data_IF_485391107827
#
_entry.id   IF_485391107827
#
_cell.length_a   1.000
_cell.length_b   1.000
_cell.length_c   1.000
_cell.angle_alpha   90.00
_cell.angle_beta   90.00
_cell.angle_gamma   90.00
#
_symmetry.space_group_name_H-M   'P 1'
#
loop_
_entity.id
_entity.type
_entity.pdbx_description
1 polymer ?
#
# COMPACT_ATOMS: atom_id res chain seq x y z
N UNK A 1 -17.69 27.00 -3.37
CA UNK A 1 -17.98 26.76 -4.72
C UNK A 1 -16.81 25.71 -4.96
N UNK A 2 -16.75 24.21 -5.38
CA UNK A 2 -16.02 23.44 -5.71
C UNK A 2 -14.58 24.48 -6.96
N UNK A 3 -13.34 23.51 -6.53
CA UNK A 3 -12.40 24.72 -6.77
C UNK A 3 -12.04 24.39 -8.67
N UNK A 4 -12.60 23.15 -9.12
CA UNK A 4 -12.45 23.05 -10.81
C UNK A 4 -13.78 22.84 -11.00
N UNK A 5 -14.05 22.84 -12.67
CA UNK A 5 -15.42 22.05 -13.31
C UNK A 5 -14.68 21.18 -13.77
N UNK A 6 -15.66 20.16 -13.60
CA UNK A 6 -15.59 18.93 -14.21
C UNK A 6 -14.65 19.24 -15.66
N UNK A 7 -15.32 19.98 -16.78
CA UNK A 7 -14.35 19.93 -17.88
C UNK A 7 -12.72 20.08 -17.58
N UNK A 8 -12.67 20.88 -16.29
CA UNK A 8 -11.09 20.17 -15.87
C UNK A 8 -10.12 19.29 -15.08
N UNK A 9 -11.19 18.56 -15.22
CA UNK A 9 -10.63 17.21 -14.72
C UNK A 9 -9.62 16.48 -15.30
N UNK A 10 -9.07 16.32 -15.52
CA UNK A 10 -8.06 15.10 -16.35
C UNK A 10 -7.43 13.69 -15.77
N UNK A 11 -7.83 12.58 -16.74
CA UNK A 11 -7.14 11.61 -16.64
C UNK A 11 -5.84 11.33 -17.24
N UNK A 12 -4.25 11.61 -16.59
CA UNK A 12 -3.29 10.99 -17.06
C UNK A 12 -2.70 10.33 -17.15
N UNK A 13 -2.56 9.38 -18.19
CA UNK A 13 -1.81 8.29 -17.97
C UNK A 13 -2.62 6.81 -17.08
N UNK A 14 -1.87 6.08 -16.58
CA UNK A 14 -2.30 4.71 -16.09
C UNK A 14 -1.65 4.81 -14.53
N UNK A 15 -2.42 3.99 -14.00
CA UNK A 15 -2.31 3.71 -12.21
C UNK A 15 -2.73 2.19 -11.60
N UNK A 16 -1.62 1.53 -11.32
CA UNK A 16 -2.01 -0.17 -10.22
C UNK A 16 -1.68 0.05 -8.80
N UNK A 17 -2.74 -0.40 -8.26
CA UNK A 17 -2.32 -0.81 -6.82
C UNK A 17 -2.10 -1.66 -6.45
N UNK A 18 -1.00 -2.34 -5.84
CA UNK A 18 -0.91 -4.02 -4.93
C UNK A 18 -0.98 -3.34 -3.63
N UNK A 19 -1.83 -4.18 -2.83
CA UNK A 19 -1.71 -4.49 -1.25
C UNK A 19 -1.16 -5.98 -0.97
N UNK A 20 -0.22 -4.94 0.45
CA UNK A 20 0.50 -5.95 0.59
C UNK A 20 -0.08 -6.41 2.08
N UNK A 21 -0.65 -7.21 1.86
CA UNK A 21 -1.01 -8.28 3.58
C UNK A 21 -0.05 -8.98 3.84
N UNK A 22 0.06 -9.41 5.17
CA UNK A 22 0.17 -9.86 6.41
C UNK A 22 -0.47 -11.66 6.23
N UNK A 23 -0.55 -12.05 5.32
CA UNK A 23 -1.07 -13.47 5.32
C UNK A 23 -0.12 -14.51 4.17
N UNK A 24 -0.01 -15.78 5.12
CA UNK A 24 0.35 -16.92 4.97
C UNK A 24 -0.04 -17.51 3.47
N UNK A 25 0.40 -17.39 2.19
CA UNK A 25 -0.27 -17.77 1.09
C UNK A 25 -0.21 -19.16 0.68
N UNK A 26 0.98 -20.05 1.65
CA UNK A 26 0.50 -21.79 1.72
C UNK A 26 -0.27 -22.15 2.70
N UNK A 27 -0.79 -21.64 3.49
CA UNK A 27 -1.69 -22.09 4.47
C UNK A 27 -2.84 -21.10 3.85
N UNK A 28 -4.00 -20.83 2.96
CA UNK A 28 -4.97 -20.33 2.55
C UNK A 28 -5.17 -19.05 3.32
N UNK A 29 -3.73 -18.34 2.95
CA UNK A 29 -4.14 -16.95 2.77
C UNK A 29 -4.41 -16.61 4.44
N UNK A 30 -4.28 -17.17 5.40
CA UNK A 30 -4.39 -17.02 6.80
C UNK A 30 -3.75 -15.77 7.58
N UNK A 31 -4.07 -14.77 8.46
CA UNK A 31 -3.53 -13.56 8.81
C UNK A 31 -2.10 -14.30 9.45
N UNK A 32 -0.90 -13.44 8.98
CA UNK A 32 0.44 -13.70 9.78
C UNK A 32 0.65 -12.65 10.62
N UNK A 33 0.03 -13.07 11.97
CA UNK A 33 0.94 -12.21 13.38
C UNK A 33 2.44 -12.60 13.30
N UNK A 34 2.82 -10.97 14.23
CA UNK A 34 4.43 -11.24 14.82
C UNK A 34 4.79 -9.66 14.23
N UNK A 35 6.10 -9.93 14.98
CA UNK A 35 6.89 -8.82 14.66
C UNK A 35 7.49 -8.28 13.26
N UNK A 36 7.26 -7.33 12.42
CA UNK A 36 8.18 -7.09 11.74
C UNK A 36 9.79 -6.70 11.90
N UNK A 37 10.21 -7.83 11.54
CA UNK A 37 11.49 -7.90 12.11
C UNK A 37 12.63 -6.92 10.90
N UNK A 38 12.12 -6.95 9.69
CA UNK A 38 12.46 -5.99 8.65
C UNK A 38 11.55 -6.12 7.46
N UNK A 39 11.42 -4.48 7.41
CA UNK A 39 10.41 -4.21 6.19
C UNK A 39 11.02 -2.49 5.25
N UNK A 40 11.46 -2.82 4.59
CA UNK A 40 11.96 -1.94 3.23
C UNK A 40 11.67 -1.28 2.16
N UNK A 41 10.89 -0.50 1.86
CA UNK A 41 10.61 -0.17 0.65
C UNK A 41 10.95 0.80 -0.12
N UNK A 42 11.04 0.58 -1.85
CA UNK A 42 11.75 1.94 -2.41
C UNK A 42 11.49 3.14 -2.37
N UNK A 43 12.49 4.12 -1.80
CA UNK A 43 11.90 5.71 -1.74
C UNK A 43 10.77 6.01 -2.87
N UNK A 44 9.35 6.71 -1.79
CA UNK A 44 8.51 7.87 -3.08
C UNK A 44 9.54 8.36 -4.25
N UNK A 45 8.61 8.13 -5.43
CA UNK A 45 9.33 8.90 -6.24
C UNK A 45 8.17 9.33 -7.63
N UNK A 46 8.45 9.86 -8.50
CA UNK A 46 7.59 9.98 -9.13
C UNK A 46 6.68 9.16 -9.77
N UNK A 47 6.55 7.70 -9.87
CA UNK A 47 6.18 6.91 -10.88
C UNK A 47 5.80 5.67 -9.41
N UNK A 48 6.52 5.57 -8.23
CA UNK A 48 5.87 5.04 -7.14
C UNK A 48 5.59 5.38 -5.94
N UNK A 49 4.77 5.24 -5.11
CA UNK A 49 3.91 5.99 -3.99
C UNK A 49 3.61 4.47 -3.27
N UNK A 50 4.88 4.50 -1.81
CA UNK A 50 4.07 3.52 -0.68
C UNK A 50 3.45 3.88 0.01
N UNK A 51 2.31 3.78 0.25
CA UNK A 51 1.06 4.24 1.42
C UNK A 51 0.85 3.00 2.55
N UNK A 52 2.20 3.30 3.42
CA UNK A 52 2.19 2.73 4.88
C UNK A 52 2.12 3.38 5.92
N UNK A 53 1.75 2.39 7.05
CA UNK A 53 1.30 2.73 8.41
C UNK A 53 1.80 2.09 9.58
N UNK A 54 2.75 0.84 8.98
CA UNK A 54 3.78 0.45 9.98
C UNK A 54 5.47 0.64 9.56
N UNK A 55 6.05 0.33 10.81
CA UNK A 55 7.54 0.36 10.03
C UNK A 55 8.28 -0.57 10.55
N UNK A 56 9.18 -0.88 10.39
CA UNK A 56 10.43 -2.14 11.32
C UNK A 56 10.31 -1.96 12.33
N UNK A 57 10.32 -3.07 13.39
CA UNK A 57 9.85 -3.42 14.51
C UNK A 57 8.43 -3.19 15.16
N UNK A 58 7.76 -2.86 14.53
CA UNK A 58 6.05 -2.89 14.92
C UNK A 58 5.66 -4.39 14.58
N UNK A 59 4.96 -4.77 15.58
CA UNK A 59 3.53 -5.83 15.51
C UNK A 59 2.77 -5.73 15.00
N UNK A 60 2.41 -6.91 14.06
CA UNK A 60 0.95 -7.20 13.53
C UNK A 60 0.18 -8.01 14.29
N UNK A 61 -1.03 -7.04 14.81
CA UNK A 61 -1.72 -7.95 15.86
C UNK A 61 -3.15 -8.61 14.96
N UNK A 62 -3.79 -9.48 15.94
CA UNK A 62 -5.22 -9.87 15.20
C UNK A 62 -6.11 -9.32 14.85
N UNK A 63 -6.57 -7.85 15.25
CA UNK A 63 -7.69 -6.88 16.21
C UNK A 63 -7.48 -6.24 14.47
N UNK A 64 -6.85 -6.52 13.85
CA UNK A 64 -6.97 -5.48 12.97
C UNK A 64 -6.87 -6.08 11.58
N UNK A 65 -7.09 -4.80 10.01
CA UNK A 65 -6.68 -5.83 8.70
C UNK A 65 -5.47 -6.03 8.57
N UNK A 66 -4.84 -7.49 8.27
CA UNK A 66 -3.17 -7.82 7.68
C UNK A 66 -2.58 -6.37 6.70
N UNK A 67 -3.00 -5.47 6.48
CA UNK A 67 -2.43 -4.60 5.34
C UNK A 67 -1.12 -3.81 5.78
N UNK A 68 0.14 -4.21 5.44
CA UNK A 68 1.04 -4.04 5.39
C UNK A 68 1.54 -2.52 5.01
N UNK A 69 0.89 -2.73 3.47
CA UNK A 69 1.42 -1.51 2.45
C UNK A 69 0.64 -1.25 1.10
N UNK A 70 0.26 -0.21 1.07
CA UNK A 70 -0.07 0.02 -0.53
C UNK A 70 0.83 0.34 -1.36
N UNK A 71 1.33 -0.69 -2.57
CA UNK A 71 2.40 0.06 -3.22
C UNK A 71 1.36 0.54 -4.83
N UNK A 72 1.65 1.40 -5.30
CA UNK A 72 1.44 2.39 -6.42
C UNK A 72 1.62 2.56 -6.91
N UNK A 73 1.99 2.13 -8.49
CA UNK A 73 2.50 3.03 -9.71
C UNK A 73 1.78 3.53 -10.71
N UNK A 74 2.20 4.26 -11.21
CA UNK A 74 1.74 4.94 -12.36
C UNK A 74 2.90 5.68 -12.97
N UNK A 75 2.36 5.66 -14.58
CA UNK A 75 3.35 5.75 -16.08
C UNK A 75 2.08 6.38 -17.05
N UNK A 76 2.75 6.58 -18.06
CA UNK A 76 1.94 7.64 -18.78
C UNK A 76 1.41 8.91 -18.78
#
# INVERSE_FOLDING_TARGET
>A
PLPCKQNQIQCSGHSVEARLYAEDTQNEFLPSVGDLLWLRFPPNNKHVRVDIGVKTGDTIGIHYDPLIAKIIVHDC
#
